data_IF_918575425348
#
_entry.id   IF_918575425348
#
_cell.length_a   1.000
_cell.length_b   1.000
_cell.length_c   1.000
_cell.angle_alpha   90.00
_cell.angle_beta   90.00
_cell.angle_gamma   90.00
#
_symmetry.space_group_name_H-M   'P 1'
#
loop_
_entity.id
_entity.type
_entity.pdbx_description
1 polymer ?
#
# COMPACT_ATOMS: atom_id res chain seq x y z
N UNK A 1 37.31 21.96 -35.10
CA UNK A 1 36.45 21.23 -35.69
C UNK A 1 35.53 20.68 -34.54
N UNK A 2 34.56 19.82 -34.35
CA UNK A 2 33.09 19.43 -32.93
C UNK A 2 33.73 17.75 -32.87
N UNK A 3 34.52 17.83 -31.54
CA UNK A 3 34.73 16.19 -31.02
C UNK A 3 33.59 16.01 -30.00
N UNK A 4 32.59 15.17 -31.14
CA UNK A 4 31.63 13.96 -30.48
C UNK A 4 31.37 14.31 -28.86
N UNK A 5 30.13 13.76 -28.78
CA UNK A 5 28.98 13.65 -27.52
C UNK A 5 30.34 12.14 -26.04
N UNK A 6 30.09 12.88 -25.10
CA UNK A 6 30.34 11.94 -23.98
C UNK A 6 28.91 12.16 -23.58
N UNK A 7 28.31 11.22 -23.59
CA UNK A 7 27.10 11.11 -22.86
C UNK A 7 27.65 10.30 -21.36
N UNK A 8 27.71 11.35 -20.26
CA UNK A 8 27.67 10.92 -18.99
C UNK A 8 25.78 10.43 -18.59
N UNK A 9 26.19 8.93 -19.03
CA UNK A 9 25.66 7.65 -18.55
C UNK A 9 26.65 7.20 -17.78
N UNK A 10 26.94 7.77 -16.30
CA UNK A 10 27.92 7.02 -15.52
C UNK A 10 27.20 7.02 -14.04
N UNK A 11 26.50 5.74 -13.58
CA UNK A 11 26.72 5.65 -12.06
C UNK A 11 25.33 6.07 -11.37
N UNK A 12 24.00 5.81 -12.09
CA UNK A 12 22.51 5.72 -11.02
C UNK A 12 21.74 5.00 -11.22
N UNK A 13 22.28 3.88 -11.70
CA UNK A 13 21.50 2.92 -11.86
C UNK A 13 22.04 1.23 -10.80
N UNK A 14 22.57 2.08 -9.62
CA UNK A 14 22.86 0.94 -8.71
C UNK A 14 22.41 1.35 -7.20
N UNK A 15 21.92 2.36 -7.29
CA UNK A 15 21.20 2.66 -6.25
C UNK A 15 19.61 2.80 -5.47
N UNK A 16 19.35 2.35 -6.56
CA UNK A 16 17.61 2.17 -6.69
C UNK A 16 17.20 1.17 -6.38
N UNK A 17 18.06 -0.02 -6.29
CA UNK A 17 17.73 -1.53 -5.81
C UNK A 17 17.61 -1.92 -4.44
N UNK A 18 18.30 -1.13 -3.93
CA UNK A 18 18.56 -1.26 -2.22
C UNK A 18 17.54 -0.72 -1.34
N UNK A 19 16.92 0.26 -2.07
CA UNK A 19 15.64 0.86 -0.97
C UNK A 19 14.35 -0.10 -0.74
N UNK A 20 14.22 -1.06 -1.84
CA UNK A 20 12.73 -1.78 -2.47
C UNK A 20 13.23 -3.39 -0.95
N UNK A 21 14.07 -3.15 -0.48
CA UNK A 21 14.11 -4.29 0.40
C UNK A 21 13.96 -3.75 2.12
N UNK A 22 13.66 -2.63 2.40
CA UNK A 22 13.87 -2.34 3.51
C UNK A 22 12.04 -1.86 4.40
N UNK A 23 11.12 -2.23 3.08
CA UNK A 23 9.58 -2.44 3.48
C UNK A 23 9.03 -3.27 4.01
N UNK A 24 9.54 -4.47 4.23
CA UNK A 24 8.96 -5.66 4.47
C UNK A 24 8.16 -5.60 5.41
N UNK A 25 7.74 -4.54 6.26
CA UNK A 25 6.63 -4.50 7.61
C UNK A 25 5.99 -3.81 7.43
N UNK A 26 5.82 -2.67 6.50
CA UNK A 26 4.24 -1.83 6.03
C UNK A 26 3.76 -1.22 4.54
N UNK A 27 3.44 -2.21 3.67
CA UNK A 27 2.58 -2.39 2.69
C UNK A 27 1.47 -1.37 3.39
N UNK A 28 0.82 -0.98 2.03
CA UNK A 28 0.05 0.07 2.12
C UNK A 28 -1.46 -0.30 2.88
N UNK A 29 -1.53 0.66 3.55
CA UNK A 29 -2.60 0.50 4.65
C UNK A 29 -4.02 1.57 4.11
N UNK A 30 -5.23 1.00 4.37
CA UNK A 30 -6.25 1.69 3.62
C UNK A 30 -7.24 1.17 5.25
N UNK A 31 -8.12 2.77 5.59
CA UNK A 31 -9.42 2.22 6.78
C UNK A 31 -10.73 2.65 5.93
N UNK A 32 -11.27 1.79 6.16
CA UNK A 32 -12.97 1.69 5.71
C UNK A 32 -14.04 1.66 6.61
N UNK A 33 -15.07 2.25 6.33
CA UNK A 33 -15.83 2.64 6.77
C UNK A 33 -16.97 1.64 6.73
N UNK A 34 -18.06 0.64 7.30
CA UNK A 34 -19.23 -0.03 6.92
C UNK A 34 -20.91 1.18 6.81
N UNK A 35 -21.40 1.42 6.30
CA UNK A 35 -22.71 1.94 6.77
C UNK A 35 -23.62 1.56 6.16
N UNK A 36 -24.93 1.61 6.94
CA UNK A 36 -25.68 0.90 6.55
C UNK A 36 -27.11 1.80 5.78
N UNK A 37 -28.05 0.85 5.58
CA UNK A 37 -28.78 1.49 4.24
C UNK A 37 -29.81 2.73 5.24
N UNK A 38 -29.85 3.38 6.30
CA UNK A 38 -29.48 4.54 6.62
C UNK A 38 -29.01 5.57 6.99
N UNK A 39 -27.91 5.45 6.00
CA UNK A 39 -26.27 5.93 6.51
C UNK A 39 -25.59 6.18 7.83
N UNK A 40 -26.25 5.20 8.34
CA UNK A 40 -24.99 5.34 9.68
C UNK A 40 -24.24 4.40 9.18
N UNK A 41 -22.88 5.03 10.33
CA UNK A 41 -21.77 4.02 10.22
C UNK A 41 -22.29 2.96 11.70
N UNK A 42 -21.93 1.59 10.79
CA UNK A 42 -22.14 0.31 11.51
C UNK A 42 -21.06 -0.35 12.31
N UNK A 43 -19.61 -0.03 11.56
CA UNK A 43 -18.52 -1.00 11.51
C UNK A 43 -17.16 0.08 11.04
N UNK A 44 -16.05 -0.54 11.35
CA UNK A 44 -14.90 0.44 10.91
C UNK A 44 -14.00 -0.85 10.45
N UNK A 45 -12.83 -0.67 9.34
CA UNK A 45 -11.83 -1.88 9.64
C UNK A 45 -10.61 -1.12 9.04
N UNK A 46 -9.67 -2.02 8.80
CA UNK A 46 -8.24 -2.25 8.05
C UNK A 46 -7.92 -2.74 6.89
N UNK A 47 -7.37 -2.63 5.87
CA UNK A 47 -7.14 -3.04 4.90
C UNK A 47 -5.02 -3.18 4.70
N UNK A 48 -4.71 -4.25 4.75
CA UNK A 48 -3.00 -3.70 5.17
C UNK A 48 -2.79 -4.71 3.62
N UNK A 49 -1.55 -4.61 3.02
CA UNK A 49 -1.23 -5.55 1.90
C UNK A 49 -0.21 -6.16 2.72
N UNK A 50 -0.29 -7.50 2.83
CA UNK A 50 0.73 -8.29 3.38
C UNK A 50 1.60 -9.14 2.33
N UNK A 51 2.86 -9.68 2.98
CA UNK A 51 4.04 -10.68 2.38
C UNK A 51 3.02 -11.77 0.81
N UNK A 52 2.09 -11.98 0.95
CA UNK A 52 1.40 -13.10 -0.37
C UNK A 52 -0.01 -12.82 -0.17
N UNK A 53 -0.55 -11.36 0.41
CA UNK A 53 -1.78 -11.08 0.33
C UNK A 53 -2.80 -10.26 0.73
N UNK A 54 -4.19 -9.66 1.33
CA UNK A 54 -4.43 -8.74 1.88
C UNK A 54 -4.84 -9.03 3.13
N UNK A 55 -4.42 -8.58 4.57
CA UNK A 55 -4.96 -8.79 5.87
C UNK A 55 -6.07 -7.41 5.96
N UNK A 56 -7.37 -8.35 5.97
CA UNK A 56 -8.72 -7.40 6.76
C UNK A 56 -9.01 -7.60 8.09
N UNK A 57 -9.03 -6.39 8.88
CA UNK A 57 -9.46 -6.34 10.31
C UNK A 57 -10.74 -5.29 9.97
N UNK A 58 -11.79 -5.94 10.79
CA UNK A 58 -13.28 -4.89 10.93
C UNK A 58 -13.94 -5.82 12.12
N UNK A 59 -14.94 -4.74 12.61
CA UNK A 59 -15.37 -5.07 13.68
C UNK A 59 -16.71 -3.94 12.43
N UNK A 60 -17.68 -5.12 12.79
CA UNK A 60 -19.28 -4.65 12.22
C UNK A 60 -20.58 -4.73 13.38
N UNK A 61 -21.14 -3.60 14.02
CA UNK A 61 -22.09 -3.85 15.05
C UNK A 61 -23.10 -4.08 13.94
N UNK A 62 -24.28 -4.61 14.55
CA UNK A 62 -26.01 -4.62 14.13
C UNK A 62 -26.70 -5.50 13.07
N UNK A 63 -25.74 -6.64 12.58
CA UNK A 63 -25.62 -7.69 12.35
C UNK A 63 -26.72 -8.91 12.75
N UNK A 64 -27.65 -9.30 12.27
CA UNK A 64 -28.53 -10.28 12.44
C UNK A 64 -27.89 -11.68 13.06
N UNK A 65 -28.30 -11.96 13.50
CA UNK A 65 -27.67 -13.78 13.97
C UNK A 65 -27.67 -14.82 12.64
N UNK A 66 -27.21 -15.68 12.43
CA UNK A 66 -27.10 -16.69 11.43
C UNK A 66 -26.36 -17.28 11.72
#
# INVERSE_FOLDING_TARGET
MKIRNSAVIGLALGAFSLASMAEEGNGPTASVEFIDNHGEVVGEGTIKQGPVGVLMNFSIDGLEEG
#
